data_IF_265690535144
#
_entry.id   IF_265690535144
#
_cell.length_a   1.000
_cell.length_b   1.000
_cell.length_c   1.000
_cell.angle_alpha   90.00
_cell.angle_beta   90.00
_cell.angle_gamma   90.00
#
_symmetry.space_group_name_H-M   'P 1'
#
loop_
_entity.id
_entity.type
_entity.pdbx_description
1 polymer ?
#
# COMPACT_ATOMS: atom_id res chain seq x y z
N UNK A 1 9.47 11.85 13.02
CA UNK A 1 10.27 11.43 11.57
C UNK A 1 8.72 10.79 11.06
N UNK A 2 8.60 10.87 9.40
CA UNK A 2 7.39 10.11 8.85
C UNK A 2 8.32 9.04 8.58
N UNK A 3 7.74 7.85 9.31
CA UNK A 3 8.17 6.25 8.66
C UNK A 3 7.34 6.33 7.27
N UNK A 4 8.56 5.44 7.08
CA UNK A 4 8.37 4.66 5.20
C UNK A 4 6.92 3.98 5.39
N UNK A 5 6.66 3.34 6.21
CA UNK A 5 5.27 2.29 6.06
C UNK A 5 4.34 3.11 6.02
N UNK A 6 4.10 4.18 6.95
CA UNK A 6 3.27 5.51 7.08
C UNK A 6 3.14 6.08 5.46
N UNK A 7 4.34 6.80 5.07
CA UNK A 7 4.05 7.37 3.82
C UNK A 7 4.04 6.42 2.82
N UNK A 8 4.03 4.93 2.80
CA UNK A 8 4.26 3.83 1.32
C UNK A 8 2.51 3.64 1.84
N UNK A 9 2.10 3.42 2.90
CA UNK A 9 0.08 3.42 3.12
C UNK A 9 -0.78 4.44 2.78
N UNK A 10 0.04 5.64 3.50
CA UNK A 10 -0.54 6.93 2.60
C UNK A 10 -0.69 7.31 1.44
N UNK A 11 -0.06 7.11 0.59
CA UNK A 11 0.33 6.87 -1.07
C UNK A 11 -0.66 6.03 -1.58
N UNK A 12 -1.12 4.78 -1.45
CA UNK A 12 -1.89 4.07 -1.48
C UNK A 12 -3.05 3.90 -1.04
N UNK A 13 -3.30 4.47 0.28
CA UNK A 13 -5.00 5.08 0.39
C UNK A 13 -5.22 6.51 0.13
N UNK A 14 -4.72 7.61 -0.87
CA UNK A 14 -4.82 8.66 -1.67
C UNK A 14 -5.02 8.65 -2.90
N UNK A 15 -4.70 7.22 -3.69
CA UNK A 15 -5.39 6.62 -4.91
C UNK A 15 -6.55 5.61 -5.01
N UNK A 16 -6.48 5.10 -3.78
CA UNK A 16 -7.78 4.09 -3.30
C UNK A 16 -8.99 4.90 -3.16
N UNK A 17 -8.77 6.31 -2.58
CA UNK A 17 -9.51 7.42 -2.38
C UNK A 17 -10.53 7.66 -3.50
N UNK A 18 -9.34 7.59 -5.01
CA UNK A 18 -9.95 8.04 -5.87
C UNK A 18 -11.44 7.11 -6.84
N UNK A 19 -9.80 6.07 -6.70
CA UNK A 19 -10.49 4.18 -6.65
C UNK A 19 -9.89 3.17 -6.52
N UNK A 20 -10.46 1.93 -5.66
CA UNK A 20 -9.77 0.64 -5.68
C UNK A 20 -8.56 0.55 -6.81
N UNK A 21 -8.97 0.30 -7.55
CA UNK A 21 -7.83 -0.25 -8.72
C UNK A 21 -6.70 1.11 -9.12
N UNK A 22 -6.86 2.23 -8.41
CA UNK A 22 -5.50 2.99 -8.74
C UNK A 22 -4.98 2.80 -7.24
N UNK A 23 -5.90 2.47 -6.32
CA UNK A 23 -5.09 2.14 -5.06
C UNK A 23 -4.28 0.51 -5.43
N UNK A 24 -4.84 -0.52 -5.74
CA UNK A 24 -4.17 -1.45 -5.77
C UNK A 24 -3.01 -1.30 -7.07
N UNK A 25 -2.91 -0.52 -7.96
CA UNK A 25 -1.89 -0.01 -9.15
C UNK A 25 -0.98 0.54 -8.60
N UNK A 26 -1.14 1.66 -7.28
CA UNK A 26 0.42 1.89 -6.24
C UNK A 26 0.88 0.98 -5.70
N UNK A 27 -0.64 -0.21 -4.70
CA UNK A 27 0.59 -1.29 -4.26
C UNK A 27 1.21 -1.88 -5.09
N UNK A 28 0.44 -2.54 -6.00
CA UNK A 28 1.21 -3.30 -7.29
C UNK A 28 2.61 -2.33 -7.50
N UNK A 29 2.59 -1.00 -7.85
CA UNK A 29 4.24 -0.09 -7.69
C UNK A 29 5.35 -0.38 -6.58
N UNK A 30 5.36 -0.40 -5.35
CA UNK A 30 5.72 -0.82 -4.16
C UNK A 30 6.27 -2.25 -4.39
N UNK A 31 4.98 -3.36 -4.24
CA UNK A 31 5.63 -4.54 -3.64
C UNK A 31 5.51 -5.96 -4.73
N UNK A 32 4.79 -5.18 -5.99
CA UNK A 32 4.99 -6.52 -7.50
C UNK A 32 6.24 -6.00 -7.85
N UNK A 33 6.39 -4.99 -8.71
CA UNK A 33 7.04 -4.58 -9.64
C UNK A 33 8.55 -4.34 -8.80
N UNK A 34 8.79 -4.02 -7.87
CA UNK A 34 10.34 -3.79 -6.99
C UNK A 34 10.41 -4.60 -5.78
N UNK A 35 11.51 -4.61 -5.47
CA UNK A 35 11.79 -5.63 -3.99
C UNK A 35 12.12 -4.75 -3.14
N UNK A 36 12.33 -3.25 -3.16
CA UNK A 36 13.20 -2.69 -2.39
C UNK A 36 12.35 -1.64 -0.96
N UNK A 37 11.14 -2.37 -1.17
CA UNK A 37 10.02 -1.59 -0.55
C UNK A 37 9.62 -2.84 0.54
N UNK A 38 10.50 -4.45 -0.18
CA UNK A 38 9.49 -5.96 0.76
C UNK A 38 9.35 -5.72 2.22
N UNK A 39 10.43 -5.36 2.74
CA UNK A 39 10.63 -5.27 4.23
C UNK A 39 9.86 -4.56 4.81
N UNK A 40 9.04 -3.47 4.55
CA UNK A 40 7.83 -2.74 4.91
C UNK A 40 6.44 -3.43 4.62
N UNK A 41 6.25 -4.01 4.20
CA UNK A 41 5.04 -5.04 3.46
C UNK A 41 4.34 -5.34 4.45
N UNK A 42 4.44 -6.14 5.52
CA UNK A 42 3.58 -6.40 6.47
C UNK A 42 3.44 -5.47 7.13
N UNK A 43 4.00 -4.35 7.70
CA UNK A 43 3.67 -3.01 8.41
C UNK A 43 2.75 -2.26 7.53
N UNK A 44 2.95 -2.11 6.34
CA UNK A 44 1.76 -1.32 5.42
C UNK A 44 0.80 -1.88 5.44
N UNK A 45 0.47 -3.35 4.83
CA UNK A 45 -0.74 -4.31 4.97
C UNK A 45 -1.86 -3.88 6.01
N UNK A 46 -0.80 -4.14 7.34
CA UNK A 46 -1.07 -3.66 8.86
C UNK A 46 -2.27 -2.47 8.98
N UNK A 47 -1.51 -1.75 8.30
CA UNK A 47 -2.20 -0.29 8.23
C UNK A 47 -3.73 -0.17 7.41
N UNK A 48 -2.85 -1.02 6.10
CA UNK A 48 -4.07 -0.84 5.03
C UNK A 48 -5.52 -1.77 5.69
N UNK A 49 -4.93 -2.53 6.54
CA UNK A 49 -6.44 -3.38 7.24
C UNK A 49 -6.89 -2.62 8.27
N UNK A 50 -6.70 -1.94 8.75
CA UNK A 50 -6.51 -1.20 9.79
C UNK A 50 -7.78 -0.01 9.81
N UNK A 51 -7.25 0.60 8.34
CA UNK A 51 -8.08 1.78 7.66
C UNK A 51 -8.86 1.69 7.15
N UNK A 52 -9.45 -0.02 6.52
CA UNK A 52 -10.43 -0.51 5.63
C UNK A 52 -10.28 -0.43 4.32
N UNK A 53 -8.79 -0.27 3.64
CA UNK A 53 -8.19 -0.32 2.14
C UNK A 53 -7.89 -2.14 1.83
N UNK A 54 -8.47 -2.57 2.66
CA UNK A 54 -7.84 -3.91 2.14
C UNK A 54 -7.93 -4.57 0.75
N UNK A 55 -8.99 -3.95 0.01
CA UNK A 55 -8.97 -4.19 -1.30
C UNK A 55 -7.83 -3.91 -2.36
N UNK A 56 -7.00 -3.16 -1.54
CA UNK A 56 -5.74 -2.42 -2.68
C UNK A 56 -4.64 -3.62 -2.35
N UNK A 57 -4.72 -4.63 -1.34
CA UNK A 57 -3.44 -5.52 -1.05
C UNK A 57 -3.77 -6.50 -2.40
N UNK A 58 -2.65 -6.54 -2.91
CA UNK A 58 -2.45 -7.44 -4.71
C UNK A 58 -1.85 -8.26 -4.21
N UNK A 59 -1.74 -9.97 -4.28
CA UNK A 59 -0.90 -10.72 -4.04
C UNK A 59 -0.02 -11.65 -5.54
N UNK A 60 -0.50 -10.66 -6.25
CA UNK A 60 -0.27 -11.40 -7.84
C UNK A 60 -0.61 -10.71 -8.65
#
# INVERSE_FOLDING_TARGET
MVDMTTFIAKRIMEQADKSVEAGQNKYKAYFVRVKIYEKWRNDVESILITDGYEDCIVRS
#
